data_IF_203410735497
#
_entry.id   IF_203410735497
#
_cell.length_a   1.000
_cell.length_b   1.000
_cell.length_c   1.000
_cell.angle_alpha   90.00
_cell.angle_beta   90.00
_cell.angle_gamma   90.00
#
_symmetry.space_group_name_H-M   'P 1'
#
loop_
_entity.id
_entity.type
_entity.pdbx_description
1 polymer ?
#
# COMPACT_ATOMS: atom_id res chain seq x y z
N UNK A 1 -6.20 19.07 14.63
CA UNK A 1 -7.36 18.58 14.30
C UNK A 1 -7.76 17.27 13.53
N UNK A 2 -6.31 16.82 12.85
CA UNK A 2 -7.01 15.85 11.98
C UNK A 2 -6.85 14.55 13.14
N UNK A 3 -6.45 14.72 14.55
CA UNK A 3 -6.65 13.20 15.55
C UNK A 3 -8.24 13.22 15.91
N UNK A 4 -9.17 14.45 16.32
CA UNK A 4 -10.38 14.01 16.66
C UNK A 4 -11.56 13.74 15.21
N UNK A 5 -10.82 14.34 14.04
CA UNK A 5 -11.75 13.14 12.98
C UNK A 5 -11.47 11.95 12.86
N UNK A 6 -10.28 10.98 13.15
CA UNK A 6 -9.86 10.10 13.01
C UNK A 6 -10.92 8.71 14.42
N UNK A 7 -10.72 10.05 15.63
CA UNK A 7 -11.77 9.29 16.38
C UNK A 7 -13.04 9.11 16.19
N UNK A 8 -13.92 10.00 15.29
CA UNK A 8 -14.52 9.82 14.80
C UNK A 8 -15.46 9.29 14.22
N UNK A 9 -14.61 8.88 13.06
CA UNK A 9 -14.35 7.44 12.06
C UNK A 9 -14.85 6.47 12.85
N UNK A 10 -13.77 5.87 13.72
CA UNK A 10 -13.74 4.69 14.23
C UNK A 10 -14.61 3.93 15.71
N UNK A 11 -15.17 5.37 16.10
CA UNK A 11 -16.67 5.47 16.83
C UNK A 11 -17.90 5.04 15.80
N UNK A 12 -17.74 5.36 14.51
CA UNK A 12 -18.98 5.57 13.18
C UNK A 12 -19.36 3.90 12.71
N UNK A 13 -17.70 3.13 12.68
CA UNK A 13 -17.71 2.09 12.04
C UNK A 13 -17.55 1.25 12.89
N UNK A 14 -17.95 1.12 13.98
CA UNK A 14 -17.55 -0.44 15.24
C UNK A 14 -18.47 -0.90 15.27
N UNK A 15 -19.89 -0.69 14.32
CA UNK A 15 -21.32 -1.76 14.66
C UNK A 15 -20.19 -2.72 13.58
N UNK A 16 -19.67 -2.90 12.23
CA UNK A 16 -19.31 -3.75 11.50
C UNK A 16 -18.39 -4.62 11.94
N UNK A 17 -17.71 -4.26 12.84
CA UNK A 17 -16.49 -5.96 13.23
C UNK A 17 -17.12 -6.64 13.72
N UNK A 18 -18.42 -6.98 13.98
CA UNK A 18 -18.98 -8.17 13.71
C UNK A 18 -18.78 -8.89 12.63
N UNK A 19 -18.81 -8.97 11.74
CA UNK A 19 -18.11 -9.43 10.48
C UNK A 19 -17.13 -9.26 9.85
N UNK A 20 -15.98 -8.76 10.31
CA UNK A 20 -14.43 -8.95 9.57
C UNK A 20 -14.32 -10.40 10.39
N UNK A 21 -13.57 -11.18 9.41
CA UNK A 21 -13.27 -12.54 9.71
C UNK A 21 -12.63 -12.11 10.62
N UNK A 22 -12.26 -13.53 11.44
CA UNK A 22 -11.01 -13.46 12.72
C UNK A 22 -9.76 -13.32 12.04
N UNK A 23 -9.22 -13.47 10.85
CA UNK A 23 -8.03 -13.26 10.29
C UNK A 23 -7.89 -11.44 10.02
N UNK A 24 -8.88 -10.68 10.17
CA UNK A 24 -8.55 -9.32 9.88
C UNK A 24 -8.03 -8.72 10.91
N UNK A 25 -8.03 -9.06 12.11
CA UNK A 25 -6.91 -8.93 13.63
C UNK A 25 -5.38 -8.84 13.46
N UNK A 26 -4.92 -10.19 12.48
CA UNK A 26 -4.02 -9.62 12.27
C UNK A 26 -3.11 -9.33 11.53
N UNK A 27 -3.89 -8.80 10.31
CA UNK A 27 -3.13 -7.26 9.62
C UNK A 27 -2.91 -6.09 10.05
N UNK A 28 -3.07 -5.80 11.24
CA UNK A 28 -3.32 -4.49 11.87
C UNK A 28 -1.99 -4.80 12.93
N UNK A 29 -1.40 -6.05 13.30
CA UNK A 29 -0.85 -5.85 14.55
C UNK A 29 0.28 -6.84 13.88
N UNK A 30 0.89 -6.80 12.18
CA UNK A 30 1.75 -6.75 11.71
C UNK A 30 2.61 -5.85 11.44
N UNK A 31 1.71 -4.30 11.67
CA UNK A 31 2.31 -3.27 11.26
C UNK A 31 3.42 -2.58 12.06
N UNK A 32 3.30 -3.13 13.77
CA UNK A 32 3.73 -2.89 14.91
C UNK A 32 4.97 -3.39 15.32
N UNK A 33 4.97 -4.16 14.82
CA UNK A 33 6.52 -4.98 15.14
C UNK A 33 7.39 -5.52 14.51
N UNK A 34 8.26 -4.23 14.49
CA UNK A 34 9.88 -4.07 14.57
C UNK A 34 10.03 -3.16 15.23
N UNK A 35 10.41 -3.75 16.89
CA UNK A 35 11.16 -2.75 17.59
C UNK A 35 12.60 -3.91 17.58
N UNK A 36 13.41 -3.51 17.07
CA UNK A 36 14.44 -4.51 17.02
C UNK A 36 15.08 -3.65 18.59
N UNK A 37 15.18 -4.01 19.66
CA UNK A 37 15.90 -3.69 21.07
C UNK A 37 17.26 -4.03 20.81
N UNK A 38 18.03 -3.59 20.05
CA UNK A 38 19.63 -3.43 20.67
C UNK A 38 19.90 -2.93 21.81
N UNK A 39 20.50 -3.90 22.94
CA UNK A 39 21.28 -3.51 23.95
C UNK A 39 22.85 -4.02 22.99
N UNK A 40 23.87 -3.62 22.90
CA UNK A 40 24.98 -3.59 22.48
C UNK A 40 26.03 -2.85 23.36
N UNK A 41 26.67 -3.80 24.59
CA UNK A 41 27.61 -3.60 25.71
C UNK A 41 28.69 -3.44 24.82
N UNK A 42 29.25 -2.17 24.67
CA UNK A 42 31.15 -2.17 24.50
C UNK A 42 32.22 -1.99 25.90
N UNK A 43 32.60 -2.98 25.74
CA UNK A 43 33.74 -3.15 26.91
C UNK A 43 34.75 -2.59 26.35
N UNK A 44 35.54 -2.02 26.75
CA UNK A 44 36.44 -0.92 26.95
C UNK A 44 37.22 -1.53 28.26
N UNK A 45 38.71 -2.47 28.16
CA UNK A 45 39.49 -2.22 29.17
C UNK A 45 40.86 -1.36 28.85
N UNK A 46 40.92 -0.86 30.19
CA UNK A 46 41.56 0.22 30.32
C UNK A 46 42.96 -0.48 31.38
N UNK A 47 43.85 -0.77 31.11
CA UNK A 47 44.91 -1.13 31.57
C UNK A 47 45.23 -0.45 33.02
N UNK A 48 44.16 -0.29 34.06
CA UNK A 48 44.61 0.07 35.51
C UNK A 48 43.41 0.04 36.73
N UNK A 49 43.75 -1.00 37.10
CA UNK A 49 42.19 -1.56 37.84
C UNK A 49 41.48 -0.33 38.81
N UNK A 50 40.75 0.07 38.47
CA UNK A 50 39.87 0.81 39.27
C UNK A 50 38.00 1.10 38.31
N UNK A 51 36.96 0.19 39.33
CA UNK A 51 35.86 0.32 38.74
C UNK A 51 34.74 1.30 38.82
N UNK A 52 34.79 1.70 38.14
CA UNK A 52 34.07 2.91 38.41
C UNK A 52 32.76 2.98 37.26
N UNK A 53 31.65 3.03 38.00
CA UNK A 53 30.22 3.46 37.20
C UNK A 53 29.85 3.67 35.55
N UNK A 54 28.90 2.60 35.45
CA UNK A 54 28.62 2.88 33.68
C UNK A 54 27.11 3.64 33.90
N UNK A 55 27.56 4.81 33.62
CA UNK A 55 26.23 5.65 33.24
C UNK A 55 25.73 5.13 31.51
N UNK A 56 24.33 4.49 32.11
CA UNK A 56 23.34 4.19 31.10
C UNK A 56 22.82 5.36 30.45
N UNK A 57 23.74 6.09 29.15
CA UNK A 57 23.59 6.98 27.82
C UNK A 57 21.92 6.57 27.72
N UNK A 58 20.81 6.69 28.06
CA UNK A 58 19.35 5.91 27.80
C UNK A 58 19.11 7.97 27.30
N UNK A 59 18.94 7.67 25.92
CA UNK A 59 18.35 8.75 25.14
C UNK A 59 18.82 8.86 23.79
N UNK A 60 17.27 7.84 23.01
CA UNK A 60 16.38 9.26 22.67
C UNK A 60 17.03 9.79 21.28
N UNK A 61 17.12 9.30 20.23
CA UNK A 61 16.82 10.28 19.33
C UNK A 61 16.71 9.29 17.89
N UNK A 62 15.59 8.29 17.39
CA UNK A 62 15.83 7.71 15.84
C UNK A 62 16.10 8.64 14.42
N UNK A 63 17.14 9.05 14.30
CA UNK A 63 17.43 10.15 13.72
C UNK A 63 16.65 9.51 11.96
N UNK A 64 15.95 9.38 11.32
CA UNK A 64 15.92 9.04 10.39
C UNK A 64 16.62 9.77 9.01
N UNK A 65 17.84 9.46 8.55
CA UNK A 65 18.96 9.61 7.71
C UNK A 65 17.55 9.91 6.23
N UNK A 66 17.75 11.03 5.70
CA UNK A 66 17.19 10.98 4.31
C UNK A 66 17.84 10.20 3.07
N UNK A 67 16.84 9.42 2.47
CA UNK A 67 17.22 8.17 1.46
C UNK A 67 17.11 9.11 0.07
N UNK A 68 18.61 8.19 -0.34
CA UNK A 68 18.81 8.74 -2.02
C UNK A 68 18.88 7.41 -2.84
N UNK A 69 18.96 7.34 -4.12
CA UNK A 69 19.33 6.73 -4.99
C UNK A 69 20.25 6.40 -5.65
N UNK A 70 21.41 5.58 -5.93
CA UNK A 70 22.65 5.57 -6.72
C UNK A 70 22.10 5.55 -8.09
N UNK A 71 22.17 6.97 -8.83
CA UNK A 71 21.77 7.20 -10.52
C UNK A 71 22.96 5.88 -11.69
N UNK A 72 23.97 5.53 -10.89
CA UNK A 72 25.08 4.79 -11.53
C UNK A 72 25.77 4.16 -10.56
N UNK A 73 26.44 2.97 -11.65
CA UNK A 73 27.72 2.62 -10.74
C UNK A 73 28.40 3.25 -10.28
N UNK A 74 29.02 3.11 -8.72
CA UNK A 74 30.16 3.37 -8.68
C UNK A 74 31.47 3.06 -7.95
N UNK A 75 32.50 2.80 -8.65
CA UNK A 75 34.21 1.93 -8.30
C UNK A 75 34.36 3.05 -8.23
N UNK A 76 35.06 2.78 -6.51
CA UNK A 76 36.36 3.96 -6.16
C UNK A 76 37.77 3.41 -6.14
N UNK A 77 38.69 4.09 -6.36
CA UNK A 77 39.79 4.15 -6.83
C UNK A 77 40.69 3.07 -5.77
N UNK A 78 41.35 2.42 -6.34
CA UNK A 78 41.89 1.71 -5.17
C UNK A 78 42.54 1.86 -4.09
N UNK A 79 43.06 3.19 -4.00
CA UNK A 79 43.84 3.67 -3.34
C UNK A 79 42.99 4.59 -2.28
N UNK A 80 41.63 5.47 -2.32
CA UNK A 80 40.50 5.48 -1.43
C UNK A 80 39.90 4.89 -0.33
N UNK A 81 40.38 4.03 0.42
CA UNK A 81 39.94 3.30 1.33
C UNK A 81 38.81 4.11 2.51
N UNK A 82 38.44 4.91 2.14
CA UNK A 82 37.12 5.78 2.99
C UNK A 82 35.78 5.64 1.59
N UNK A 83 36.22 5.10 0.43
CA UNK A 83 35.11 5.23 0.27
C UNK A 83 34.49 3.75 -0.33
N UNK A 84 33.39 3.54 -0.65
CA UNK A 84 32.33 2.84 -0.92
C UNK A 84 31.52 2.47 -2.24
N UNK A 85 32.14 1.31 -2.87
CA UNK A 85 31.24 0.85 -4.11
C UNK A 85 29.62 0.83 -4.11
N UNK A 86 29.19 1.37 -4.99
CA UNK A 86 27.23 1.37 -4.99
C UNK A 86 27.12 0.65 -6.67
N UNK A 87 25.97 -0.18 -6.72
CA UNK A 87 25.24 -0.40 -7.79
C UNK A 87 24.12 0.63 -8.24
N UNK A 88 24.19 1.06 -9.61
CA UNK A 88 22.75 1.86 -10.30
C UNK A 88 21.48 1.33 -9.43
N UNK A 89 20.63 2.04 -8.96
CA UNK A 89 19.49 1.94 -8.01
C UNK A 89 19.26 1.74 -6.68
N UNK A 90 20.79 1.34 -5.93
CA UNK A 90 21.02 1.13 -4.90
C UNK A 90 20.59 2.41 -4.09
N UNK A 91 19.69 1.42 -3.04
CA UNK A 91 19.44 2.52 -1.83
C UNK A 91 20.20 3.03 -0.47
N UNK A 92 20.63 4.36 -0.59
CA UNK A 92 21.38 4.77 0.64
C UNK A 92 20.57 5.97 1.61
N UNK A 93 21.63 5.35 2.75
CA UNK A 93 20.87 6.54 3.66
C UNK A 93 22.31 8.21 3.86
N UNK A 94 21.81 8.97 3.58
CA UNK A 94 22.86 10.00 3.68
C UNK A 94 23.48 10.64 5.14
N UNK A 95 24.11 10.40 5.70
CA UNK A 95 24.77 10.75 6.73
C UNK A 95 25.00 12.40 6.93
N UNK A 96 25.70 12.27 5.98
CA UNK A 96 26.40 14.04 5.62
C UNK A 96 26.16 14.44 4.78
N UNK A 97 25.83 15.49 3.93
CA UNK A 97 26.05 16.35 2.41
C UNK A 97 25.90 17.86 2.63
N UNK A 98 26.97 18.17 3.76
CA UNK A 98 27.67 19.61 3.93
C UNK A 98 28.46 20.05 3.24
N UNK A 99 28.90 19.04 2.54
CA UNK A 99 30.12 18.75 1.40
C UNK A 99 29.58 18.66 0.18
N UNK A 100 29.08 19.34 -0.61
CA UNK A 100 28.45 19.35 -2.07
C UNK A 100 29.08 18.43 -3.16
N UNK A 101 30.37 18.30 -2.89
CA UNK A 101 31.20 17.03 -3.81
C UNK A 101 31.24 15.56 -3.13
N UNK A 102 31.23 15.55 -1.81
CA UNK A 102 31.67 14.31 -1.32
C UNK A 102 30.14 13.71 0.19
N UNK A 103 29.47 13.56 -0.60
CA UNK A 103 28.55 12.67 0.92
C UNK A 103 28.54 11.61 1.52
N UNK A 104 28.55 11.27 2.77
CA UNK A 104 29.08 10.37 3.88
C UNK A 104 27.43 9.38 3.54
N UNK A 105 27.69 8.60 2.82
CA UNK A 105 26.40 7.54 3.15
C UNK A 105 26.43 6.28 3.74
N UNK A 106 25.66 5.46 4.13
CA UNK A 106 25.28 4.20 4.66
C UNK A 106 24.24 3.12 3.91
N UNK A 107 25.17 2.00 3.41
CA UNK A 107 23.74 1.27 2.78
C UNK A 107 23.12 0.45 3.80
N UNK A 108 21.96 -0.06 2.97
CA UNK A 108 21.38 -0.56 3.96
C UNK A 108 21.36 -2.22 4.16
N UNK A 109 22.60 -2.49 3.69
CA UNK A 109 23.05 -3.95 3.19
C UNK A 109 23.14 -4.38 4.79
N UNK A 110 23.59 -6.03 4.96
CA UNK A 110 23.90 -6.84 6.18
C UNK A 110 25.16 -7.55 5.81
N UNK A 111 26.25 -7.06 6.80
CA UNK A 111 26.66 -5.75 7.12
C UNK A 111 26.47 -4.73 6.60
N UNK A 112 26.24 -3.27 7.14
CA UNK A 112 26.10 -2.50 6.59
C UNK A 112 27.54 -1.24 6.62
N UNK A 113 27.53 -0.93 5.49
CA UNK A 113 29.10 0.03 5.06
C UNK A 113 28.58 0.63 4.98
N UNK A 114 29.58 2.01 5.48
CA UNK A 114 29.41 3.45 5.49
C UNK A 114 30.87 3.84 4.98
N UNK A 115 30.80 4.80 3.54
CA UNK A 115 32.00 5.61 3.23
C UNK A 115 31.35 6.63 2.47
N UNK A 116 32.31 7.71 1.59
CA UNK A 116 31.84 8.52 1.37
C UNK A 116 31.57 8.30 -0.08
N UNK A 117 30.94 8.96 -0.77
CA UNK A 117 30.45 8.75 -2.23
C UNK A 117 30.44 10.10 -3.20
N UNK A 118 30.67 10.86 -4.12
CA UNK A 118 30.32 11.75 -4.71
C UNK A 118 29.25 12.14 -5.50
N UNK A 119 28.67 13.57 -4.78
CA UNK A 119 26.95 13.85 -4.21
C UNK A 119 26.23 14.11 -5.88
N UNK A 120 26.84 13.75 -7.23
CA UNK A 120 26.54 13.87 -8.07
C UNK A 120 25.61 12.04 -8.34
N UNK A 121 26.24 12.07 -8.05
CA UNK A 121 25.78 10.33 -8.07
C UNK A 121 24.25 9.85 -7.52
N UNK A 122 23.74 10.69 -6.78
CA UNK A 122 22.39 10.58 -6.19
C UNK A 122 21.66 11.43 -6.66
N UNK A 123 20.07 11.20 -6.71
CA UNK A 123 19.08 11.48 -6.71
C UNK A 123 18.08 11.08 -5.65
N UNK A 124 17.42 11.90 -5.30
CA UNK A 124 16.47 11.91 -4.30
C UNK A 124 15.23 10.69 -5.14
N UNK A 125 14.17 9.56 -4.20
CA UNK A 125 13.75 8.79 -5.04
C UNK A 125 12.22 9.75 -5.67
N UNK A 126 12.00 10.76 -5.67
CA UNK A 126 10.71 11.27 -6.56
C UNK A 126 11.73 11.48 -7.53
N UNK A 127 13.08 12.32 -7.80
CA UNK A 127 13.51 12.89 -8.84
C UNK A 127 14.18 11.32 -10.01
N UNK A 128 14.59 10.21 -9.19
CA UNK A 128 15.03 9.39 -9.85
C UNK A 128 13.53 8.72 -10.59
N UNK A 129 12.28 8.23 -10.16
CA UNK A 129 11.10 7.79 -10.54
C UNK A 129 10.59 8.83 -11.91
N UNK A 130 10.83 10.39 -11.74
CA UNK A 130 10.44 10.97 -12.71
C UNK A 130 11.36 11.08 -13.90
N UNK A 131 12.48 10.72 -13.53
CA UNK A 131 13.56 11.13 -14.68
C UNK A 131 13.50 9.35 -15.63
N UNK A 132 13.25 8.15 -14.73
CA UNK A 132 12.94 7.09 -15.45
C UNK A 132 11.74 7.05 -16.60
N UNK A 133 11.20 7.97 -15.54
CA UNK A 133 9.44 8.23 -16.63
C UNK A 133 9.57 8.82 -18.45
N UNK A 134 10.45 9.90 -17.80
CA UNK A 134 10.92 10.75 -19.34
C UNK A 134 11.97 10.17 -20.03
N UNK A 135 12.69 9.30 -19.83
CA UNK A 135 13.81 8.29 -20.48
C UNK A 135 12.76 7.28 -21.11
N UNK A 136 11.70 7.31 -20.42
CA UNK A 136 10.67 6.05 -21.27
C UNK A 136 10.03 6.45 -22.74
N UNK A 137 9.80 8.01 -22.88
CA UNK A 137 9.43 8.47 -23.21
C UNK A 137 10.15 8.69 -24.77
N UNK A 138 11.17 8.68 -24.89
CA UNK A 138 12.34 9.37 -26.01
C UNK A 138 13.48 7.78 -26.20
N UNK A 139 12.74 7.11 -26.49
CA UNK A 139 14.07 5.71 -27.50
C UNK A 139 13.40 5.17 -28.15
N UNK A 140 13.42 5.29 -29.57
CA UNK A 140 13.17 4.45 -30.71
C UNK A 140 13.83 3.17 -30.57
N UNK A 141 14.27 2.31 -29.81
CA UNK A 141 15.11 1.36 -29.61
C UNK A 141 13.55 0.26 -30.43
N UNK A 142 13.87 -0.81 -31.06
CA UNK A 142 12.88 -2.25 -30.93
C UNK A 142 13.14 -2.71 -30.07
N UNK A 143 11.73 -2.72 -29.14
CA UNK A 143 11.83 -3.32 -27.71
C UNK A 143 12.18 -4.68 -28.31
N UNK A 144 12.72 -5.85 -27.33
CA UNK A 144 12.39 -7.15 -26.74
C UNK A 144 11.25 -7.77 -26.63
N UNK A 145 10.88 -8.75 -27.29
CA UNK A 145 9.93 -9.93 -27.08
C UNK A 145 9.76 -9.67 -25.35
N UNK A 146 10.70 -9.79 -24.37
CA UNK A 146 10.61 -10.50 -23.25
C UNK A 146 10.37 -8.29 -22.45
N UNK A 147 10.93 -7.27 -22.76
CA UNK A 147 10.82 -6.08 -22.50
C UNK A 147 9.31 -5.81 -22.88
N UNK A 148 8.68 -5.89 -24.15
CA UNK A 148 7.01 -5.95 -24.64
C UNK A 148 6.38 -6.28 -23.72
N UNK A 149 6.56 -7.69 -23.34
CA UNK A 149 6.05 -8.54 -22.62
C UNK A 149 5.55 -8.38 -21.03
N UNK A 150 6.61 -7.52 -20.55
CA UNK A 150 6.81 -6.55 -19.29
C UNK A 150 5.88 -5.49 -19.57
N UNK A 151 6.26 -4.50 -20.43
CA UNK A 151 5.51 -3.28 -20.32
C UNK A 151 4.14 -3.45 -20.55
N UNK A 152 3.62 -4.77 -21.45
CA UNK A 152 2.39 -5.07 -21.54
C UNK A 152 1.41 -5.35 -20.09
N UNK A 153 2.55 -6.24 -19.26
CA UNK A 153 1.77 -6.86 -17.82
C UNK A 153 1.48 -5.54 -17.09
N UNK A 154 2.68 -4.63 -17.22
CA UNK A 154 2.34 -3.58 -16.15
C UNK A 154 0.95 -2.28 -16.77
N UNK A 155 0.53 -2.59 -18.38
CA UNK A 155 -0.18 -1.53 -18.55
C UNK A 155 -1.43 -2.63 -18.33
N UNK A 156 -1.83 -3.66 -18.41
CA UNK A 156 -2.94 -5.00 -17.74
C UNK A 156 -3.18 -4.21 -16.54
N UNK A 157 -2.23 -4.58 -15.76
CA UNK A 157 -2.19 -4.26 -14.11
C UNK A 157 -3.14 -3.14 -13.94
N UNK A 158 -2.37 -2.21 -14.46
CA UNK A 158 -3.23 -0.54 -14.11
C UNK A 158 -4.40 -0.54 -14.39
N UNK A 159 -5.09 -1.12 -15.66
CA UNK A 159 -6.18 -1.44 -16.51
C UNK A 159 -7.28 -2.37 -15.65
N UNK A 160 -6.46 -3.19 -14.92
CA UNK A 160 -7.16 -3.78 -13.98
C UNK A 160 -7.34 -3.32 -12.40
N UNK A 161 -6.68 -2.35 -11.78
CA UNK A 161 -6.35 -2.03 -11.24
C UNK A 161 -7.65 -0.90 -10.98
N UNK A 162 -7.42 -0.20 -12.77
CA UNK A 162 -8.48 0.97 -12.75
C UNK A 162 -10.10 0.57 -12.90
N UNK A 163 -10.11 -0.52 -13.46
CA UNK A 163 -11.62 -1.14 -13.57
C UNK A 163 -11.93 -1.24 -12.46
N UNK A 164 -11.20 -1.97 -11.38
CA UNK A 164 -11.96 -2.16 -9.97
C UNK A 164 -12.29 -0.80 -9.01
N UNK A 165 -11.60 0.04 -9.19
CA UNK A 165 -11.83 1.22 -8.59
C UNK A 165 -13.09 2.21 -9.28
N UNK A 166 -13.09 1.64 -10.63
CA UNK A 166 -14.64 2.06 -11.42
C UNK A 166 -15.79 1.25 -10.52
N UNK A 167 -15.42 0.06 -10.36
CA UNK A 167 -16.80 -0.84 -9.85
C UNK A 167 -16.92 -0.23 -8.85
N UNK A 168 -15.99 -0.66 -7.76
CA UNK A 168 -16.20 -0.14 -6.38
C UNK A 168 -16.97 1.30 -6.45
N UNK A 169 -16.44 1.99 -7.11
CA UNK A 169 -17.46 3.58 -7.32
C UNK A 169 -18.57 3.12 -7.70
N UNK A 170 -19.23 2.05 -8.27
CA UNK A 170 -20.18 2.08 -8.93
C UNK A 170 -21.23 1.30 -7.67
N UNK A 171 -20.64 0.72 -6.83
CA UNK A 171 -21.22 -0.54 -5.94
C UNK A 171 -21.45 0.74 -4.73
N UNK A 172 -20.78 1.72 -4.77
CA UNK A 172 -20.51 2.91 -3.53
C UNK A 172 -22.09 3.50 -3.95
N UNK A 173 -22.28 4.25 -4.85
CA UNK A 173 -23.58 4.72 -5.45
C UNK A 173 -24.43 4.04 -4.92
N UNK A 174 -24.86 2.57 -5.24
CA UNK A 174 -25.89 1.79 -4.94
C UNK A 174 -26.02 1.89 -3.33
N UNK A 175 -24.84 1.78 -2.70
CA UNK A 175 -25.27 2.05 -1.14
C UNK A 175 -25.55 3.33 -1.08
N UNK A 176 -24.90 4.16 -0.71
CA UNK A 176 -25.01 5.45 -0.85
C UNK A 176 -25.99 6.57 -1.29
N UNK A 177 -27.09 6.13 -2.27
CA UNK A 177 -27.78 6.71 -2.74
C UNK A 177 -29.08 6.17 -2.93
N UNK A 178 -28.84 4.34 -3.06
CA UNK A 178 -30.31 3.66 -3.51
C UNK A 178 -30.73 3.18 -2.55
N UNK A 179 -29.91 1.92 -1.79
CA UNK A 179 -30.31 1.49 -0.67
C UNK A 179 -30.40 2.47 0.66
N UNK A 180 -29.71 3.15 0.81
CA UNK A 180 -29.83 4.39 1.89
C UNK A 180 -31.23 4.84 1.48
N UNK A 181 -32.14 5.04 0.84
CA UNK A 181 -32.98 5.82 0.33
C UNK A 181 -34.27 4.97 0.89
N UNK A 182 -34.14 3.65 0.55
CA UNK A 182 -35.07 2.66 1.10
C UNK A 182 -34.82 2.80 3.09
N UNK A 183 -33.87 3.17 3.69
CA UNK A 183 -34.49 3.46 4.63
C UNK A 183 -34.96 4.84 4.97
N UNK A 184 -35.60 5.67 4.50
CA UNK A 184 -36.31 6.98 4.61
C UNK A 184 -37.64 6.35 5.17
N UNK A 185 -38.02 7.12 6.18
CA UNK A 185 -39.60 6.95 6.71
C UNK A 185 -40.74 7.15 5.76
N UNK A 186 -40.51 7.80 5.16
CA UNK A 186 -41.40 8.22 3.39
C UNK A 186 -41.83 7.11 2.51
N UNK A 187 -40.72 5.87 3.11
CA UNK A 187 -40.75 5.33 1.75
C UNK A 187 -41.89 4.65 1.64
N UNK A 188 -42.51 4.04 0.26
CA UNK A 188 -43.99 2.99 0.14
C UNK A 188 -43.83 2.13 0.66
N UNK A 189 -44.69 1.58 1.64
CA UNK A 189 -45.42 0.09 2.63
C UNK A 189 -44.55 -0.91 1.22
N UNK A 190 -45.38 -0.78 -0.36
CA UNK A 190 -44.86 -1.94 -1.11
C UNK A 190 -43.22 -2.05 -1.48
N UNK A 191 -42.76 -1.21 -1.18
CA UNK A 191 -40.84 -1.06 -1.39
C UNK A 191 -40.15 -1.61 -0.15
N UNK A 192 -40.61 -0.86 1.41
CA UNK A 192 -40.48 -1.51 2.68
C UNK A 192 -40.50 -2.85 2.56
N UNK A 193 -41.65 -3.42 2.17
CA UNK A 193 -41.57 -4.93 2.79
C UNK A 193 -40.82 -5.68 1.35
N UNK A 194 -40.43 -5.22 0.46
CA UNK A 194 -39.24 -5.53 -0.25
C UNK A 194 -37.94 -5.02 -0.11
N UNK A 195 -37.33 -4.37 0.80
CA UNK A 195 -36.07 -3.86 1.01
C UNK A 195 -35.26 -4.10 0.99
N UNK A 196 -35.42 -6.27 1.61
CA UNK A 196 -33.79 -7.01 1.54
C UNK A 196 -33.74 -7.49 0.09
N UNK A 197 -34.77 -7.81 -0.75
CA UNK A 197 -34.73 -8.41 -2.14
C UNK A 197 -34.48 -7.72 -3.04
N UNK A 198 -34.57 -5.81 -2.78
CA UNK A 198 -34.46 -4.62 -3.63
C UNK A 198 -32.58 -4.55 -3.14
N UNK A 199 -32.40 -4.45 -2.01
CA UNK A 199 -30.97 -4.01 -1.44
C UNK A 199 -29.82 -5.45 -2.16
N UNK A 200 -30.46 -6.85 -2.43
CA UNK A 200 -29.79 -7.94 -2.86
C UNK A 200 -28.23 -7.73 -1.15
N UNK A 201 -27.14 -9.00 -1.64
CA UNK A 201 -26.19 -8.21 -1.19
C UNK A 201 -25.02 -7.40 -1.62
N UNK A 202 -25.12 -6.22 -2.14
CA UNK A 202 -24.88 -5.07 -2.63
C UNK A 202 -24.24 -4.39 -1.60
N UNK A 203 -24.02 -4.05 -0.77
CA UNK A 203 -23.31 -3.82 0.46
C UNK A 203 -22.16 -4.65 0.78
N UNK A 204 -22.74 -6.02 1.11
CA UNK A 204 -20.98 -7.17 0.99
C UNK A 204 -20.54 -7.16 0.07
N UNK A 205 -20.73 -7.01 -1.34
CA UNK A 205 -20.06 -6.99 -2.36
C UNK A 205 -19.23 -5.84 -2.23
N UNK A 206 -19.83 -4.16 -1.56
CA UNK A 206 -19.03 -3.15 -2.16
C UNK A 206 -18.08 -3.33 -1.03
N UNK A 207 -18.16 -3.87 0.37
CA UNK A 207 -17.09 -4.16 1.20
C UNK A 207 -16.18 -4.99 0.80
N UNK A 208 -16.47 -6.07 0.12
CA UNK A 208 -15.54 -6.87 -0.91
C UNK A 208 -14.44 -6.35 -1.05
N UNK A 209 -14.96 -5.66 -1.93
CA UNK A 209 -14.27 -4.74 -3.34
C UNK A 209 -13.27 -3.35 -2.68
N UNK A 210 -14.05 -2.91 -2.14
CA UNK A 210 -13.48 -1.62 -1.38
C UNK A 210 -12.66 -1.56 -0.52
N UNK A 211 -12.57 -2.90 0.19
CA UNK A 211 -11.71 -2.71 1.36
C UNK A 211 -10.63 -4.54 1.93
N UNK A 212 -11.11 -5.29 0.98
CA UNK A 212 -10.35 -6.64 0.55
C UNK A 212 -10.10 -6.71 -1.23
N UNK A 213 -10.18 -6.48 -1.73
CA UNK A 213 -10.22 -6.57 -3.63
C UNK A 213 -9.16 -5.79 -3.54
N UNK A 214 -9.54 -4.17 -3.57
CA UNK A 214 -9.00 -3.32 -4.71
C UNK A 214 -7.71 -2.81 -3.46
N UNK A 215 -7.65 -3.08 -2.09
CA UNK A 215 -6.38 -3.33 -1.39
C UNK A 215 -5.54 -3.74 -1.36
N UNK A 216 -6.14 -5.53 -1.85
CA UNK A 216 -5.11 -6.41 -2.37
C UNK A 216 -4.30 -6.38 -3.57
N UNK A 217 -5.25 -5.71 -4.73
CA UNK A 217 -4.50 -5.05 -5.64
C UNK A 217 -3.45 -4.26 -5.39
N UNK A 218 -3.89 -3.37 -5.10
CA UNK A 218 -2.92 -2.05 -4.54
C UNK A 218 -1.51 -2.35 -3.83
N UNK A 219 -1.72 -3.38 -2.79
CA UNK A 219 -0.64 -3.81 -2.26
C UNK A 219 0.90 -4.93 -3.45
N UNK A 220 0.16 -5.26 -4.31
CA UNK A 220 0.58 -5.89 -5.41
C UNK A 220 1.34 -4.31 -6.72
N UNK A 221 0.37 -3.22 -6.49
CA UNK A 221 1.19 -2.79 -7.61
C UNK A 221 2.82 -1.87 -7.91
N UNK A 222 3.48 -2.49 -7.11
CA UNK A 222 5.08 -2.34 -7.05
C UNK A 222 5.29 -4.05 -8.03
N UNK A 223 4.42 -4.94 -8.11
CA UNK A 223 4.70 -6.31 -8.28
C UNK A 223 3.82 -7.22 -8.97
N UNK A 224 3.24 -6.56 -10.68
CA UNK A 224 2.26 -7.28 -11.10
C UNK A 224 2.39 -8.06 -11.73
N UNK A 225 3.92 -9.05 -11.21
CA UNK A 225 3.54 -10.71 -11.32
C UNK A 225 3.34 -11.31 -10.11
N UNK A 226 2.75 -11.08 -9.04
CA UNK A 226 2.03 -11.53 -8.02
C UNK A 226 0.69 -11.20 -7.74
N UNK A 227 0.29 -11.00 -8.65
CA UNK A 227 -1.43 -10.40 -8.53
C UNK A 227 -1.84 -11.29 -8.67
N UNK A 228 -2.06 -12.26 -9.35
CA UNK A 228 -2.46 -13.79 -9.40
C UNK A 228 -2.74 -14.45 -7.93
N UNK A 229 -1.29 -14.14 -7.37
CA UNK A 229 -1.86 -15.06 -5.69
C UNK A 229 -2.73 -14.05 -4.92
N UNK A 230 -3.07 -12.77 -5.00
CA UNK A 230 -4.22 -11.94 -4.54
C UNK A 230 -5.50 -12.85 -5.22
N UNK A 231 -5.69 -13.25 -6.23
CA UNK A 231 -6.96 -14.11 -6.47
C UNK A 231 -7.55 -15.33 -6.29
N UNK A 232 -6.49 -15.93 -6.42
CA UNK A 232 -6.33 -17.62 -5.32
C UNK A 232 -6.24 -17.20 -4.32
N UNK A 233 -5.72 -16.80 -2.95
CA UNK A 233 -5.89 -16.02 -1.78
C UNK A 233 -7.39 -15.69 -1.60
N UNK A 234 -8.10 -15.09 -2.45
CA UNK A 234 -9.40 -14.64 -2.39
C UNK A 234 -10.42 -15.44 -2.98
N UNK A 235 -10.37 -16.83 -3.37
CA UNK A 235 -11.24 -17.40 -4.15
C UNK A 235 -12.47 -17.52 -3.87
N UNK A 236 -12.29 -17.94 -2.16
CA UNK A 236 -13.72 -17.78 -1.28
C UNK A 236 -14.26 -17.07 -1.32
N UNK A 237 -14.02 -15.61 -1.50
CA UNK A 237 -14.49 -14.49 -0.95
C UNK A 237 -15.49 -13.84 -2.28
N UNK A 238 -14.88 -14.40 -3.67
CA UNK A 238 -15.86 -14.04 -4.48
C UNK A 238 -17.09 -14.81 -4.54
N UNK A 239 -17.55 -15.78 -3.50
CA UNK A 239 -18.74 -16.49 -3.44
C UNK A 239 -19.68 -15.69 -3.13
N UNK A 240 -19.52 -14.36 -3.14
CA UNK A 240 -20.66 -13.23 -2.46
C UNK A 240 -20.91 -12.94 -4.16
N UNK A 241 -20.64 -13.17 -4.90
CA UNK A 241 -20.92 -13.06 -6.43
C UNK A 241 -22.15 -13.91 -6.66
N UNK A 242 -21.82 -15.26 -6.40
CA UNK A 242 -22.85 -16.39 -6.42
C UNK A 242 -23.80 -16.20 -5.38
N UNK A 243 -24.23 -15.54 -4.40
CA UNK A 243 -25.38 -15.25 -3.77
C UNK A 243 -25.94 -14.07 -4.12
N UNK A 244 -25.18 -12.77 -5.09
CA UNK A 244 -26.20 -12.03 -5.90
C UNK A 244 -26.84 -12.56 -6.64
N UNK A 245 -26.37 -13.44 -7.85
CA UNK A 245 -26.77 -13.49 -8.78
C UNK A 245 -27.93 -14.66 -8.47
N UNK A 246 -28.31 -15.57 -7.45
CA UNK A 246 -29.16 -16.41 -7.08
C UNK A 246 -30.31 -15.87 -6.86
N UNK A 247 -30.16 -14.03 -6.42
CA UNK A 247 -31.43 -13.64 -6.63
C UNK A 247 -31.83 -12.69 -7.29
N UNK A 248 -30.46 -12.01 -8.35
CA UNK A 248 -30.62 -10.86 -9.20
C UNK A 248 -31.95 -11.28 -10.14
N UNK A 249 -32.11 -12.23 -10.74
CA UNK A 249 -33.39 -12.45 -11.69
C UNK A 249 -34.97 -12.25 -11.04
N UNK A 250 -35.13 -12.61 -9.58
CA UNK A 250 -36.14 -12.05 -9.15
C UNK A 250 -36.47 -10.92 -8.63
N UNK A 251 -35.20 -10.01 -8.38
CA UNK A 251 -35.16 -8.63 -8.18
C UNK A 251 -35.56 -8.04 -9.26
N UNK A 252 -34.86 -8.12 -10.49
CA UNK A 252 -35.29 -7.83 -11.56
C UNK A 252 -36.81 -7.54 -12.01
N UNK A 253 -37.42 -9.02 -11.97
CA UNK A 253 -38.85 -8.96 -11.99
C UNK A 253 -39.89 -7.80 -10.77
N UNK A 254 -38.88 -7.99 -9.74
CA UNK A 254 -39.50 -7.27 -8.76
C UNK A 254 -40.04 -5.53 -8.65
N UNK A 255 -38.33 -4.78 -9.44
CA UNK A 255 -38.27 -3.73 -10.03
C UNK A 255 -39.15 -3.23 -10.94
N UNK A 256 -39.97 -4.22 -11.65
CA UNK A 256 -40.99 -3.84 -12.77
C UNK A 256 -42.19 -3.54 -12.39
N UNK A 257 -42.78 -3.88 -10.93
CA UNK A 257 -43.70 -3.83 -10.26
C UNK A 257 -44.18 -2.38 -10.37
N UNK A 258 -45.32 -1.79 -10.56
CA UNK A 258 -45.66 -0.72 -10.78
C UNK A 258 -45.29 0.04 -9.47
N UNK A 259 -45.73 -0.44 -8.46
CA UNK A 259 -45.45 0.75 -7.08
C UNK A 259 -43.89 0.67 -6.94
N UNK A 260 -43.31 0.15 -7.07
CA UNK A 260 -41.92 -0.13 -6.72
C UNK A 260 -40.80 0.49 -8.05
N UNK A 261 -41.70 0.57 -9.21
CA UNK A 261 -40.33 1.10 -10.33
C UNK A 261 -40.89 2.66 -10.00
N UNK A 262 -42.15 3.27 -10.13
CA UNK A 262 -42.81 4.60 -9.94
C UNK A 262 -41.87 5.27 -8.66
N UNK A 263 -41.53 4.26 -7.60
CA UNK A 263 -40.57 4.66 -6.42
C UNK A 263 -39.09 4.88 -7.13
N UNK A 264 -38.58 4.75 -8.36
CA UNK A 264 -37.05 4.59 -8.69
C UNK A 264 -37.01 5.71 -9.69
N UNK A 265 -38.11 5.99 -10.63
CA UNK A 265 -38.65 7.04 -11.63
C UNK A 265 -38.32 8.22 -11.11
#
# INVERSE_FOLDING_TARGET
MASRRQKQFDRKYSSYRKFTATEDVNYSTHSSRSSYRSESVTSRTDGRGRSTSSEVIAGSESRSYPVYIAIQDYTPDKEDIEAIPLEQGQIVEVLDKKNSIRWLVRTKARPPRSGWVPGSYFETPTEFYKQRRRTREIENVSLSDEQAALVKRDQVYHELLRSEEEFVSSLRTCVDDYIKVLDDPEVPEAVKKHREELTLNIPELYNFHANVMLKGLNYYSDDPGKVGQTFVRLEKDFESHVEFYKQYADTLKLLEEPDIKRFFE
#
